data_IF_333672225248
#
_entry.id   IF_333672225248
#
_cell.length_a   1.000
_cell.length_b   1.000
_cell.length_c   1.000
_cell.angle_alpha   90.00
_cell.angle_beta   90.00
_cell.angle_gamma   90.00
#
_symmetry.space_group_name_H-M   'P 1'
#
loop_
_entity.id
_entity.type
_entity.pdbx_description
1 polymer ?
#
# COMPACT_ATOMS: atom_id res chain seq x y z
N UNK A 1 6.13 12.76 -13.03
CA UNK A 1 4.98 12.77 -12.42
C UNK A 1 4.90 12.09 -11.13
N UNK A 2 4.71 12.76 -10.34
CA UNK A 2 4.37 11.63 -8.93
C UNK A 2 2.80 11.74 -8.16
N UNK A 3 2.66 10.46 -7.93
CA UNK A 3 1.04 10.43 -7.49
C UNK A 3 1.65 10.49 -5.61
N UNK A 4 0.71 11.85 -4.95
CA UNK A 4 0.90 11.93 -3.66
C UNK A 4 -0.45 11.09 -3.05
N UNK A 5 -0.21 10.13 -2.12
CA UNK A 5 -1.21 9.22 -1.58
C UNK A 5 -1.19 9.75 -0.51
N UNK A 6 -2.61 10.24 0.22
CA UNK A 6 -3.00 9.84 1.56
C UNK A 6 -3.98 8.81 1.82
N UNK A 7 -3.13 8.09 2.29
CA UNK A 7 -3.99 6.62 3.09
C UNK A 7 -4.42 6.75 4.56
N UNK A 8 -5.60 6.53 5.07
CA UNK A 8 -5.61 6.23 6.29
C UNK A 8 -6.40 4.85 6.81
N UNK A 9 -6.36 4.52 7.79
CA UNK A 9 -7.20 3.18 8.26
C UNK A 9 -8.02 3.10 9.73
N UNK A 10 -9.22 3.11 8.98
CA UNK A 10 -10.10 3.22 10.16
C UNK A 10 -9.92 2.84 11.54
N UNK A 11 -9.78 1.21 11.24
CA UNK A 11 -9.27 0.64 12.85
C UNK A 11 -7.66 0.18 12.53
N UNK A 12 -7.37 1.33 13.60
CA UNK A 12 -5.55 1.63 13.96
C UNK A 12 -5.87 0.73 15.45
N UNK A 13 -6.87 0.45 16.14
CA UNK A 13 -6.75 -0.21 16.97
C UNK A 13 -6.52 -2.23 17.23
N UNK A 14 -7.73 -2.27 15.99
CA UNK A 14 -7.35 -3.97 15.71
C UNK A 14 -6.12 -4.02 15.25
N UNK A 15 -5.70 -3.12 13.96
CA UNK A 15 -4.61 -3.34 13.15
C UNK A 15 -3.61 -3.49 14.36
N UNK A 16 -3.49 -2.78 15.45
CA UNK A 16 -2.21 -2.74 16.22
C UNK A 16 -2.23 -4.36 16.83
N UNK A 17 -3.69 -4.50 17.15
CA UNK A 17 -3.55 -5.66 18.32
C UNK A 17 -3.61 -7.02 17.45
N UNK A 18 -3.90 -7.02 15.78
CA UNK A 18 -3.28 -8.36 15.55
C UNK A 18 -1.80 -8.37 15.32
N UNK A 19 -1.42 -7.16 14.85
CA UNK A 19 0.13 -7.04 14.98
C UNK A 19 1.24 -7.73 16.29
N UNK A 20 0.54 -7.20 17.64
CA UNK A 20 0.89 -7.95 18.77
C UNK A 20 0.72 -9.29 19.20
N UNK A 21 -0.42 -9.74 18.57
CA UNK A 21 -0.50 -11.01 18.90
C UNK A 21 0.47 -11.89 17.66
N UNK A 22 1.23 -11.28 17.00
CA UNK A 22 2.28 -12.03 16.10
C UNK A 22 1.99 -12.13 14.83
N UNK A 23 0.64 -11.09 14.11
CA UNK A 23 0.36 -11.10 12.91
C UNK A 23 1.69 -10.76 12.04
N UNK A 24 1.70 -10.84 10.53
CA UNK A 24 2.68 -9.97 10.00
C UNK A 24 1.74 -9.65 8.58
N UNK A 25 1.82 -8.73 8.12
CA UNK A 25 0.95 -7.67 7.54
C UNK A 25 1.42 -6.78 6.40
N UNK A 26 0.84 -7.17 4.99
CA UNK A 26 1.60 -6.17 3.84
C UNK A 26 0.12 -5.23 3.11
N UNK A 27 0.72 -4.37 3.53
CA UNK A 27 -0.33 -3.41 2.80
C UNK A 27 0.72 -2.81 1.73
N UNK A 28 -0.19 -3.22 0.49
CA UNK A 28 -0.14 -3.12 -0.99
C UNK A 28 -0.65 -1.74 -1.45
N UNK A 29 0.02 -1.22 -2.76
CA UNK A 29 -0.05 -0.05 -3.33
C UNK A 29 0.32 -0.07 -5.01
N UNK A 30 -0.57 -0.49 -5.69
CA UNK A 30 -0.43 -0.46 -7.01
C UNK A 30 -0.52 0.36 -8.17
N UNK A 31 -0.79 1.46 -8.04
CA UNK A 31 -0.56 2.62 -9.34
C UNK A 31 -0.18 2.38 -10.63
N UNK A 32 -1.78 2.82 -11.20
CA UNK A 32 -1.40 2.72 -12.80
C UNK A 32 -1.85 4.38 -13.62
N UNK A 33 -0.71 4.51 -14.43
CA UNK A 33 -1.05 5.84 -15.24
C UNK A 33 -1.27 5.28 -16.85
N UNK A 34 -2.88 5.46 -16.98
CA UNK A 34 -3.53 5.74 -18.26
C UNK A 34 -3.15 6.59 -19.43
N UNK A 35 -3.04 6.62 -20.44
CA UNK A 35 -3.45 8.14 -21.59
C UNK A 35 -4.11 7.60 -22.24
N UNK A 36 -6.10 8.50 -21.85
CA UNK A 36 -6.66 7.99 -22.68
C UNK A 36 -6.49 8.30 -23.98
N UNK A 37 -6.99 7.73 -24.93
CA UNK A 37 -7.06 8.07 -26.56
C UNK A 37 -8.73 7.60 -27.22
N UNK A 38 -9.18 8.46 -27.68
CA UNK A 38 -10.47 8.46 -28.07
C UNK A 38 -11.10 7.62 -29.10
N UNK A 39 -10.17 6.72 -29.85
CA UNK A 39 -10.39 6.18 -30.55
C UNK A 39 -9.89 5.01 -30.87
N UNK A 40 -8.58 4.81 -30.24
CA UNK A 40 -7.58 3.79 -29.56
C UNK A 40 -7.31 3.39 -28.19
N UNK A 41 -7.90 2.19 -27.62
CA UNK A 41 -7.31 1.37 -26.18
C UNK A 41 -6.53 2.82 -25.40
N UNK A 42 -6.84 2.65 -23.97
CA UNK A 42 -6.23 3.62 -23.51
C UNK A 42 -4.56 3.32 -23.35
N UNK A 43 -3.90 3.43 -23.31
CA UNK A 43 -1.98 3.38 -23.27
C UNK A 43 -1.66 3.34 -22.11
N UNK A 44 -0.72 2.82 -21.38
CA UNK A 44 -0.65 2.29 -20.19
C UNK A 44 0.92 3.44 -20.41
N UNK A 45 1.23 4.04 -19.36
CA UNK A 45 2.10 5.34 -19.50
C UNK A 45 2.89 5.29 -18.41
N UNK A 46 2.43 4.37 -17.43
CA UNK A 46 3.55 3.84 -16.02
C UNK A 46 2.77 3.28 -15.30
N UNK A 47 3.41 2.33 -14.47
CA UNK A 47 2.85 0.70 -12.96
C UNK A 47 4.01 1.38 -12.19
N UNK A 48 3.47 1.86 -11.10
CA UNK A 48 4.19 1.30 -9.65
C UNK A 48 3.43 0.73 -8.81
N UNK A 49 4.59 -0.40 -7.94
CA UNK A 49 4.01 -1.12 -6.87
C UNK A 49 4.66 -0.98 -5.85
N UNK A 50 3.92 -0.55 -4.23
CA UNK A 50 4.79 -0.25 -3.13
C UNK A 50 3.94 -1.23 -2.37
N UNK A 51 5.35 -1.76 -1.59
CA UNK A 51 4.78 -2.41 -0.26
C UNK A 51 5.45 -2.21 1.16
N UNK A 52 4.16 -2.48 1.91
CA UNK A 52 5.00 -1.97 3.22
C UNK A 52 4.50 -3.46 3.93
N UNK A 53 5.73 -4.02 4.66
CA UNK A 53 5.49 -5.12 5.45
C UNK A 53 5.43 -4.57 7.16
N UNK A 54 4.73 -5.29 7.94
CA UNK A 54 4.58 -4.43 9.17
C UNK A 54 4.61 -5.89 10.26
N UNK A 55 4.95 -5.53 11.22
CA UNK A 55 5.46 -6.54 12.05
C UNK A 55 5.33 -5.73 13.84
N UNK A 56 5.29 -6.48 14.74
CA UNK A 56 5.78 -6.46 15.86
C UNK A 56 6.51 -7.18 16.33
N UNK A 57 7.94 -6.43 17.11
CA UNK A 57 8.50 -7.53 17.62
C UNK A 57 8.56 -7.78 18.89
N UNK A 58 8.36 -9.17 19.89
CA UNK A 58 8.17 -9.14 21.06
C UNK A 58 8.84 -8.75 22.30
N UNK A 59 10.70 -8.97 21.60
CA UNK A 59 11.33 -8.95 22.87
C UNK A 59 12.00 -7.08 23.01
N UNK A 60 11.77 -6.48 21.92
CA UNK A 60 12.27 -5.19 21.95
C UNK A 60 11.07 -4.10 22.58
N UNK A 61 9.64 -5.09 21.93
CA UNK A 61 7.91 -4.13 21.92
C UNK A 61 7.96 -3.14 21.05
N UNK A 62 8.73 -3.47 19.93
CA UNK A 62 8.52 -2.48 19.17
C UNK A 62 7.37 -2.85 17.59
N UNK A 63 6.71 -2.21 17.12
CA UNK A 63 6.38 -2.09 16.17
C UNK A 63 7.60 -2.17 14.78
N UNK A 64 7.81 -2.40 13.52
CA UNK A 64 8.68 -2.06 12.56
C UNK A 64 8.07 -2.55 11.28
N UNK A 65 8.47 -1.74 10.74
CA UNK A 65 7.88 -1.13 8.98
C UNK A 65 8.71 -1.54 8.37
N UNK A 66 8.74 -1.96 7.04
CA UNK A 66 9.87 -2.16 5.74
C UNK A 66 9.09 -1.89 4.90
N UNK A 67 9.63 -1.00 3.73
CA UNK A 67 9.25 -0.11 2.67
C UNK A 67 9.98 -0.34 1.44
N UNK A 68 10.82 -1.31 2.12
CA UNK A 68 12.09 -2.25 0.85
C UNK A 68 12.96 -3.22 1.28
N UNK A 69 13.65 -4.17 1.07
CA UNK A 69 14.20 -5.27 1.55
C UNK A 69 15.73 -4.30 2.00
N UNK A 70 16.44 -3.46 1.05
CA UNK A 70 17.36 -2.85 1.00
C UNK A 70 17.23 -1.48 2.26
N UNK A 71 16.22 -1.23 2.58
CA UNK A 71 16.07 0.30 3.28
C UNK A 71 15.98 0.11 4.96
N UNK A 72 16.59 0.44 5.81
CA UNK A 72 16.76 0.54 6.67
C UNK A 72 15.21 0.71 7.26
N UNK A 73 14.77 -0.63 8.30
CA UNK A 73 13.61 -0.62 8.66
C UNK A 73 13.13 0.16 10.05
N UNK A 74 11.96 0.87 9.82
CA UNK A 74 11.85 1.85 10.51
C UNK A 74 10.72 1.22 11.86
N UNK A 75 11.59 1.87 12.97
CA UNK A 75 11.09 0.74 14.72
C UNK A 75 10.42 2.41 15.36
N UNK A 76 9.31 1.57 16.05
CA UNK A 76 8.70 2.73 17.11
C UNK A 76 8.20 1.47 17.64
N UNK A 77 7.75 1.68 19.38
CA UNK A 77 6.87 1.60 20.15
C UNK A 77 5.54 2.04 20.24
N UNK A 78 5.47 3.37 19.39
CA UNK A 78 4.11 3.67 19.34
C UNK A 78 3.47 3.54 17.83
N UNK A 79 2.66 2.52 17.96
CA UNK A 79 2.17 2.60 16.43
C UNK A 79 1.41 2.94 16.07
N UNK A 80 0.82 3.90 16.50
CA UNK A 80 -0.23 5.22 15.85
C UNK A 80 1.37 5.95 14.66
N UNK A 81 2.06 6.53 15.62
CA UNK A 81 3.22 7.23 15.52
C UNK A 81 4.09 7.25 14.01
N UNK A 82 4.27 5.66 13.99
CA UNK A 82 5.04 4.88 12.85
C UNK A 82 4.18 4.73 11.92
N UNK A 83 2.66 4.45 12.01
CA UNK A 83 2.17 4.58 11.04
C UNK A 83 1.96 5.86 10.45
N UNK A 84 1.62 7.11 11.03
CA UNK A 84 1.28 8.24 10.35
C UNK A 84 3.05 8.65 9.58
N UNK A 85 3.83 8.63 10.27
CA UNK A 85 5.25 8.73 9.79
C UNK A 85 5.62 8.16 8.32
N UNK A 86 5.06 6.85 8.48
CA UNK A 86 4.94 5.87 6.72
C UNK A 86 4.23 6.46 5.84
N UNK A 87 2.94 6.61 5.91
CA UNK A 87 1.74 6.71 5.35
C UNK A 87 2.59 8.36 4.90
N UNK A 88 2.44 9.49 5.76
CA UNK A 88 2.75 10.90 5.19
C UNK A 88 3.70 10.60 4.02
N UNK A 89 5.04 9.92 4.31
CA UNK A 89 6.14 9.71 3.18
C UNK A 89 6.31 9.09 2.22
N UNK A 90 4.76 8.49 1.66
CA UNK A 90 4.22 7.97 0.71
C UNK A 90 4.13 8.81 -0.76
N UNK A 91 5.26 8.30 -1.85
CA UNK A 91 5.68 9.17 -2.84
C UNK A 91 5.10 8.20 -4.32
N UNK A 92 4.51 8.10 -5.34
CA UNK A 92 4.37 6.57 -5.68
C UNK A 92 5.34 7.73 -6.91
N UNK A 93 6.40 7.26 -7.94
CA UNK A 93 6.86 7.92 -8.89
C UNK A 93 6.02 7.27 -10.03
N UNK A 94 5.22 7.25 -11.11
CA UNK A 94 4.25 6.95 -11.38
C UNK A 94 5.08 6.55 -12.94
N UNK A 95 5.78 7.84 -13.32
CA UNK A 95 6.36 7.70 -14.69
C UNK A 95 7.21 9.32 -14.77
N UNK A 96 8.23 9.47 -15.81
CA UNK A 96 9.41 10.64 -15.83
C UNK A 96 8.03 12.06 -16.30
N UNK A 97 8.01 12.98 -15.89
CA UNK A 97 7.75 14.20 -16.48
C UNK A 97 7.99 14.09 -18.08
N UNK A 98 8.86 14.06 -18.36
CA UNK A 98 8.96 13.62 -20.33
C UNK A 98 7.92 12.75 -20.94
N UNK A 99 7.04 12.02 -20.60
CA UNK A 99 6.88 10.78 -20.76
C UNK A 99 4.91 10.87 -20.64
N UNK A 100 4.79 12.66 -20.04
CA UNK A 100 3.41 13.29 -20.54
C UNK A 100 3.38 14.39 -21.89
N UNK A 101 2.63 14.02 -22.92
CA UNK A 101 2.51 15.03 -23.77
C UNK A 101 0.98 16.13 -23.27
N UNK A 102 1.43 17.23 -23.50
CA UNK A 102 0.53 18.52 -23.04
C UNK A 102 -0.83 18.44 -23.86
N UNK A 103 -1.73 18.71 -23.15
CA UNK A 103 -3.39 19.04 -23.88
C UNK A 103 -4.04 16.92 -23.84
N UNK A 104 -3.26 15.93 -23.23
CA UNK A 104 -3.70 14.65 -23.40
C UNK A 104 -4.56 14.34 -22.15
N UNK A 105 -4.81 13.46 -22.05
CA UNK A 105 -6.29 13.24 -21.01
C UNK A 105 -5.52 11.82 -20.26
N UNK A 106 -5.49 11.83 -19.03
CA UNK A 106 -4.88 10.25 -18.54
C UNK A 106 -5.90 10.18 -17.24
N UNK A 107 -5.96 8.97 -16.89
CA UNK A 107 -6.45 8.37 -15.75
C UNK A 107 -5.64 7.13 -15.27
N UNK A 108 -5.14 7.67 -13.54
CA UNK A 108 -4.73 7.35 -12.38
C UNK A 108 -5.64 6.54 -11.87
N UNK A 109 -5.09 5.05 -12.07
CA UNK A 109 -5.87 4.28 -10.82
C UNK A 109 -4.90 3.71 -10.11
N UNK A 110 -5.22 3.72 -8.57
CA UNK A 110 -4.92 3.14 -7.35
C UNK A 110 -5.59 2.08 -6.46
N UNK A 111 -4.88 0.99 -6.32
CA UNK A 111 -5.38 -0.39 -5.85
C UNK A 111 -4.72 -0.16 -4.55
N UNK A 112 -5.55 -0.19 -3.28
CA UNK A 112 -5.07 -0.14 -1.46
C UNK A 112 -5.46 -2.04 -1.53
N UNK A 113 -4.11 -3.15 -1.14
CA UNK A 113 -4.98 -4.07 -0.22
C UNK A 113 -3.71 -4.46 0.62
N UNK A 114 -4.20 -4.72 1.99
CA UNK A 114 -3.93 -5.04 3.20
C UNK A 114 -4.62 -6.53 3.60
N UNK A 115 -3.06 -7.63 3.33
CA UNK A 115 -3.37 -8.65 3.29
C UNK A 115 -2.16 -9.37 4.91
N UNK A 116 -2.41 -10.25 4.59
CA UNK A 116 -1.22 -11.36 5.83
C UNK A 116 -0.29 -11.88 5.03
N UNK A 117 0.92 -11.53 5.79
CA UNK A 117 2.17 -12.16 4.74
C UNK A 117 1.95 -13.32 5.12
N UNK A 118 1.83 -14.09 5.82
CA UNK A 118 2.12 -15.79 6.24
C UNK A 118 0.85 -15.65 7.57
N UNK A 119 0.73 -17.62 7.27
CA UNK A 119 -0.35 -17.52 8.74
C UNK A 119 -0.42 -17.36 9.91
N UNK A 120 -1.37 -16.83 10.50
CA UNK A 120 -1.04 -16.39 11.97
C UNK A 120 -0.90 -17.50 12.93
N UNK A 121 0.11 -17.74 14.34
CA UNK A 121 0.47 -18.85 14.46
C UNK A 121 -0.93 -19.07 15.42
N UNK A 122 -1.80 -18.52 15.53
CA UNK A 122 -3.11 -18.53 16.00
C UNK A 122 -4.31 -19.37 15.08
N UNK A 123 -4.13 -19.36 13.54
CA UNK A 123 -4.84 -19.78 12.92
C UNK A 123 -4.63 -21.50 12.20
N UNK A 124 -3.51 -21.94 12.51
CA UNK A 124 -3.53 -23.04 11.97
C UNK A 124 -4.16 -24.38 12.08
N UNK A 125 -4.87 -24.23 12.73
CA UNK A 125 -6.16 -25.30 13.37
C UNK A 125 -7.54 -25.24 12.16
N UNK A 126 -7.83 -24.17 12.05
CA UNK A 126 -8.96 -24.07 11.28
C UNK A 126 -9.30 -23.43 10.12
N UNK A 127 -9.60 -23.66 9.33
CA UNK A 127 -10.72 -23.44 7.72
C UNK A 127 -9.74 -23.21 6.88
N UNK A 128 -10.38 -24.20 5.63
CA UNK A 128 -9.84 -23.93 3.97
C UNK A 128 -10.75 -23.30 3.46
N UNK A 129 -11.59 -22.31 3.89
CA UNK A 129 -12.30 -21.13 2.91
C UNK A 129 -12.38 -19.97 3.70
N UNK A 130 -11.26 -19.17 3.94
CA UNK A 130 -11.47 -17.86 4.58
C UNK A 130 -10.31 -16.85 3.40
N UNK A 131 -11.02 -16.32 3.09
CA UNK A 131 -10.97 -14.86 2.02
C UNK A 131 -9.22 -14.10 3.00
N UNK A 132 -7.73 -14.54 2.52
CA UNK A 132 -6.66 -13.76 3.47
C UNK A 132 -6.62 -12.33 3.26
N UNK A 133 -7.92 -11.42 2.80
CA UNK A 133 -8.09 -10.03 3.00
C UNK A 133 -8.05 -9.21 4.05
N UNK A 134 -7.16 -8.71 5.02
CA UNK A 134 -7.60 -8.06 5.99
C UNK A 134 -8.59 -7.02 5.96
N UNK A 135 -8.13 -6.42 4.53
CA UNK A 135 -9.40 -5.17 3.87
C UNK A 135 -9.08 -5.59 2.23
N UNK A 136 -10.28 -5.92 1.87
CA UNK A 136 -10.78 -6.02 0.36
C UNK A 136 -9.75 -5.21 -0.67
N UNK A 137 -9.34 -5.63 -1.62
CA UNK A 137 -9.09 -4.57 -2.47
C UNK A 137 -9.32 -3.43 -2.92
N UNK A 138 -9.29 -2.18 -2.54
CA UNK A 138 -9.92 -1.00 -2.84
C UNK A 138 -9.12 -0.19 -4.06
N UNK A 139 -10.21 0.09 -5.25
CA UNK A 139 -9.28 0.92 -6.00
C UNK A 139 -10.58 2.21 -6.70
N UNK A 140 -9.68 3.11 -6.48
CA UNK A 140 -9.93 4.27 -6.76
C UNK A 140 -8.87 5.19 -8.11
N UNK A 141 -9.74 5.66 -8.60
CA UNK A 141 -9.51 5.95 -10.15
C UNK A 141 -9.72 7.44 -10.15
N UNK A 142 -9.14 8.31 -10.85
CA UNK A 142 -9.15 10.06 -11.36
C UNK A 142 -8.41 9.91 -12.33
N UNK A 143 -9.09 11.01 -13.23
CA UNK A 143 -8.87 11.73 -14.34
C UNK A 143 -8.90 12.97 -14.47
N UNK A 144 -7.58 13.27 -14.86
CA UNK A 144 -7.29 14.60 -15.22
C UNK A 144 -6.58 14.90 -16.75
N UNK A 145 -6.43 16.23 -17.05
CA UNK A 145 -5.65 16.59 -18.41
C UNK A 145 -4.08 17.31 -17.88
N UNK A 146 -3.26 16.96 -18.73
CA UNK A 146 -1.74 17.51 -18.39
C UNK A 146 -1.12 18.67 -19.42
#
# INVERSE_FOLDING_TARGET
MVLRVAVDIDDREALRNLLRDGAQLKLTLAATLKRSRTLMPAEEVGVVVAEILMRHDPLTREFEFSTSPDLPHRRDRNFNRLMDATLERLRLPLAPAASLAQGESYTVSLTCGLRHTQVPPWLEKTLFFWSWDVVPESTYTQSFTF
#
